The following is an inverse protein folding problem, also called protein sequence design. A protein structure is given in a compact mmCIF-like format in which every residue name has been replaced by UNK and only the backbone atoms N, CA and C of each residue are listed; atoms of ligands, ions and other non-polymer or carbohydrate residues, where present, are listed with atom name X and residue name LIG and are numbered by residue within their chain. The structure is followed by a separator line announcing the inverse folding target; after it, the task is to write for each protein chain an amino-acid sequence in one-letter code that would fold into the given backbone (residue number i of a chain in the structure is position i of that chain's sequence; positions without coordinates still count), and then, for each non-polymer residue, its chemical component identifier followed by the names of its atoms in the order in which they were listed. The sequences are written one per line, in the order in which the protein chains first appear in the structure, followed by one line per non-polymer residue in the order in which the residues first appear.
data_IF_003937025401
#
_entry.id   IF_003937025401
#
_cell.length_a   1.000
_cell.length_b   1.000
_cell.length_c   1.000
_cell.angle_alpha   90.00
_cell.angle_beta   90.00
_cell.angle_gamma   90.00
#
_symmetry.space_group_name_H-M   'P 1'
#
loop_
_entity.id
_entity.type
_entity.pdbx_description
1 polymer ?
#
# COMPACT_ATOMS: atom_id res chain seq x y z
N UNK A 1 -3.13 -5.23 23.62
CA UNK A 1 -2.31 -6.26 22.72
C UNK A 1 -1.33 -4.97 22.63
N UNK A 2 -0.20 -6.02 23.05
CA UNK A 2 1.43 -5.63 22.86
C UNK A 2 1.90 -4.30 23.64
N UNK A 3 0.14 -3.65 25.07
CA UNK A 3 0.56 -2.73 25.30
C UNK A 3 0.83 -3.54 27.37
N UNK A 4 1.97 -4.09 27.12
CA UNK A 4 2.10 -4.86 28.32
C UNK A 4 2.76 -4.01 29.49
N UNK A 5 3.10 -2.97 29.57
CA UNK A 5 3.51 -2.02 30.76
C UNK A 5 2.97 -1.13 30.83
N UNK A 6 2.70 -0.71 31.84
CA UNK A 6 2.07 0.83 32.68
C UNK A 6 2.45 2.19 31.73
N UNK A 7 3.98 1.93 31.86
CA UNK A 7 4.37 3.43 30.57
C UNK A 7 3.73 3.12 29.00
N UNK A 8 3.59 1.99 28.64
CA UNK A 8 3.32 2.11 27.39
C UNK A 8 1.92 2.31 27.03
N UNK A 9 0.52 1.48 27.94
CA UNK A 9 -0.72 2.23 28.09
C UNK A 9 -0.94 3.23 28.49
N UNK A 10 -0.21 4.14 29.08
CA UNK A 10 -0.06 6.06 29.02
C UNK A 10 -0.11 5.84 28.06
N UNK A 11 1.52 5.90 27.45
CA UNK A 11 1.46 6.54 26.00
C UNK A 11 0.92 6.32 24.95
N UNK A 12 0.15 5.17 24.88
CA UNK A 12 -0.87 4.96 24.03
C UNK A 12 -1.96 5.37 24.24
N UNK A 13 -2.99 5.36 25.35
CA UNK A 13 -4.05 5.70 25.13
C UNK A 13 -4.20 7.27 25.83
N UNK A 14 -3.02 7.98 26.22
CA UNK A 14 -3.31 9.48 26.98
C UNK A 14 -2.81 10.35 25.84
N UNK A 15 -1.95 9.55 24.58
CA UNK A 15 -1.14 10.50 23.67
C UNK A 15 -1.64 10.20 22.78
N UNK A 16 -1.01 8.79 22.20
CA UNK A 16 -1.04 8.63 20.97
C UNK A 16 -1.94 8.35 19.98
N UNK A 17 -2.98 7.37 20.75
CA UNK A 17 -4.64 6.95 19.87
C UNK A 17 -5.09 8.02 19.59
N UNK A 18 -5.43 9.14 19.99
CA UNK A 18 -6.10 10.27 19.06
C UNK A 18 -4.83 10.80 18.19
N UNK A 19 -4.10 10.50 17.64
CA UNK A 19 -2.80 11.36 17.20
C UNK A 19 -3.64 11.14 15.59
N UNK A 20 -3.23 12.14 14.65
CA UNK A 20 -4.00 11.81 13.34
C UNK A 20 -2.26 10.85 12.55
N UNK A 21 -2.64 10.32 11.69
CA UNK A 21 -1.89 9.70 11.10
C UNK A 21 -1.11 10.50 9.92
N UNK A 22 0.31 10.84 9.64
CA UNK A 22 0.76 11.32 8.88
C UNK A 22 2.15 9.75 8.51
N UNK A 23 1.42 9.53 7.18
CA UNK A 23 2.03 7.95 6.39
C UNK A 23 2.72 8.50 5.53
N UNK A 24 4.08 8.79 5.78
CA UNK A 24 5.09 9.58 5.00
C UNK A 24 5.58 7.95 4.36
N UNK A 25 5.35 7.24 4.40
CA UNK A 25 5.55 5.82 3.06
C UNK A 25 4.22 4.81 2.96
N UNK A 26 4.10 4.68 2.15
CA UNK A 26 2.87 3.73 1.84
C UNK A 26 2.83 3.26 0.23
N UNK A 27 2.45 2.15 -0.01
CA UNK A 27 1.83 1.76 -1.01
C UNK A 27 0.57 2.07 -1.86
N UNK A 28 -0.29 2.39 -1.05
CA UNK A 28 -1.56 3.12 -1.53
C UNK A 28 -1.44 3.57 -3.21
N UNK A 29 -2.00 2.62 -3.95
CA UNK A 29 -2.63 3.09 -5.58
C UNK A 29 -3.09 4.17 -5.60
N UNK A 30 -2.46 5.53 -6.02
CA UNK A 30 -3.54 6.27 -6.11
C UNK A 30 -4.31 7.18 -6.39
N UNK A 31 -4.96 5.76 -7.64
CA UNK A 31 -6.23 5.82 -8.73
C UNK A 31 -7.22 5.43 -8.02
N UNK A 32 -6.94 4.52 -7.30
CA UNK A 32 -7.84 3.69 -5.87
C UNK A 32 -8.47 5.29 -4.70
N UNK A 33 -7.40 5.78 -4.85
CA UNK A 33 -7.73 6.97 -3.89
C UNK A 33 -8.59 8.25 -4.40
N UNK A 34 -7.96 8.49 -5.63
CA UNK A 34 -8.56 9.27 -6.74
C UNK A 34 -10.15 9.03 -6.85
N UNK A 35 -10.26 7.57 -7.20
CA UNK A 35 -11.67 7.15 -7.69
C UNK A 35 -12.49 6.69 -6.13
N UNK A 36 -12.05 6.73 -5.09
CA UNK A 36 -12.60 6.43 -4.39
C UNK A 36 -12.91 5.01 -4.41
N UNK A 37 -12.13 3.97 -4.07
CA UNK A 37 -12.48 2.64 -5.26
C UNK A 37 -13.05 1.80 -3.57
N UNK A 38 -14.03 0.93 -4.25
CA UNK A 38 -14.93 0.33 -3.32
C UNK A 38 -14.16 -1.27 -3.68
N UNK A 39 -13.66 -1.74 -2.66
CA UNK A 39 -13.26 -3.32 -2.63
C UNK A 39 -14.61 -4.15 -2.69
N UNK A 40 -14.05 -5.39 -3.17
CA UNK A 40 -15.32 -6.40 -3.86
C UNK A 40 -15.25 -7.60 -2.82
N UNK A 41 -13.91 -7.40 -2.30
CA UNK A 41 -13.87 -8.52 -0.96
C UNK A 41 -12.56 -8.10 -0.36
N UNK A 42 -12.83 -8.94 0.82
CA UNK A 42 -11.64 -8.78 1.71
C UNK A 42 -10.16 -9.50 1.36
N UNK A 43 -10.47 -10.30 0.01
CA UNK A 43 -9.49 -10.58 -1.00
C UNK A 43 -8.25 -9.76 -1.31
N UNK A 44 -8.93 -9.14 -2.28
CA UNK A 44 -8.93 -7.37 -3.02
C UNK A 44 -8.09 -6.45 -2.52
N UNK A 45 -9.23 -6.74 -0.73
CA UNK A 45 -8.06 -5.55 0.02
C UNK A 45 -6.73 -6.20 0.67
N UNK A 46 -6.80 -7.42 0.88
CA UNK A 46 -5.65 -7.51 1.57
C UNK A 46 -4.50 -8.15 0.87
N UNK A 47 -5.02 -8.69 -0.50
CA UNK A 47 -4.08 -10.26 -1.28
C UNK A 47 -3.84 -9.21 -2.60
N UNK A 48 -4.71 -8.06 -2.83
CA UNK A 48 -4.46 -7.81 -4.01
C UNK A 48 -2.85 -7.34 -4.92
N UNK A 49 -2.18 -6.57 -3.53
CA UNK A 49 -1.10 -6.02 -3.45
C UNK A 49 -0.04 -6.54 -2.59
N UNK A 50 -0.62 -7.52 -1.49
CA UNK A 50 0.39 -7.42 -0.43
C UNK A 50 1.83 -7.94 -0.59
N UNK A 51 2.78 -8.05 -0.83
CA UNK A 51 3.60 -8.79 -1.15
C UNK A 51 4.61 -9.87 0.68
N UNK A 52 4.20 -9.35 1.10
CA UNK A 52 4.92 -9.77 2.69
C UNK A 52 3.54 -10.68 2.99
N UNK A 53 2.31 -10.84 2.37
CA UNK A 53 1.56 -11.70 2.99
C UNK A 53 1.52 -13.25 2.19
N UNK A 54 1.74 -12.55 0.43
CA UNK A 54 2.47 -13.64 -0.05
C UNK A 54 3.45 -14.21 0.32
N UNK A 55 4.33 -13.93 0.28
CA UNK A 55 5.84 -14.24 1.32
C UNK A 55 5.82 -15.52 1.91
N UNK A 56 4.54 -14.91 3.26
CA UNK A 56 4.14 -15.87 4.22
C UNK A 56 3.38 -17.46 3.41
N UNK A 57 2.44 -16.81 2.67
CA UNK A 57 1.99 -17.71 2.32
C UNK A 57 2.64 -18.58 1.29
N UNK A 58 3.62 -18.30 0.73
CA UNK A 58 4.98 -19.15 -0.30
C UNK A 58 5.60 -20.20 1.08
N UNK A 59 6.10 -19.30 1.99
CA UNK A 59 6.47 -19.69 3.34
C UNK A 59 5.78 -21.08 3.92
N UNK A 60 4.94 -20.81 3.38
CA UNK A 60 3.67 -22.15 4.68
C UNK A 60 3.45 -23.02 3.05
N UNK A 61 3.85 -23.23 2.32
CA UNK A 61 3.97 -24.02 1.12
C UNK A 61 2.99 -24.16 0.39
N UNK A 62 1.89 -22.72 0.30
CA UNK A 62 0.72 -22.14 -0.57
C UNK A 62 1.25 -22.20 -1.84
N UNK A 63 1.18 -22.90 -2.59
CA UNK A 63 0.78 -22.68 -4.28
C UNK A 63 0.57 -21.17 -5.10
N UNK A 64 1.53 -20.94 -6.07
CA UNK A 64 1.82 -19.86 -6.15
C UNK A 64 0.17 -18.97 -6.86
N UNK A 65 -0.65 -20.05 -7.31
CA UNK A 65 -2.04 -19.76 -8.15
C UNK A 65 -3.01 -19.00 -7.16
N UNK A 66 -2.78 -19.64 -5.88
CA UNK A 66 -3.33 -18.31 -4.40
C UNK A 66 -2.91 -17.73 -4.29
N UNK A 67 -1.44 -17.24 -4.47
CA UNK A 67 -0.63 -15.84 -4.23
C UNK A 67 -1.00 -14.75 -5.09
N UNK A 68 -0.90 -15.07 -6.28
CA UNK A 68 -1.03 -13.84 -7.11
C UNK A 68 -1.88 -14.77 -8.87
N UNK A 69 -2.28 -15.63 -8.57
CA UNK A 69 -2.38 -16.41 -9.84
C UNK A 69 -4.03 -15.86 -10.69
N UNK A 70 -4.30 -15.88 -11.33
CA UNK A 70 -5.66 -15.54 -11.62
C UNK A 70 -6.56 -16.52 -12.10
N UNK A 71 -6.43 -17.71 -11.82
CA UNK A 71 -7.36 -18.71 -11.79
C UNK A 71 -7.86 -19.35 -10.59
N UNK A 72 -8.05 -18.54 -9.40
CA UNK A 72 -8.73 -18.98 -8.07
C UNK A 72 -9.34 -17.61 -8.06
N UNK A 73 -10.47 -18.24 -7.20
CA UNK A 73 -11.45 -17.57 -6.44
C UNK A 73 -10.74 -16.72 -5.37
N UNK A 74 -11.24 -15.47 -5.22
CA UNK A 74 -11.23 -14.50 -3.73
C UNK A 74 -11.35 -15.40 -2.45
N UNK A 75 -11.89 -16.16 -2.23
CA UNK A 75 -12.82 -17.01 -1.34
C UNK A 75 -11.02 -18.29 -1.25
N UNK A 76 -10.86 -18.95 -2.46
CA UNK A 76 -9.77 -19.83 -2.24
C UNK A 76 -8.76 -19.00 -2.13
N UNK A 77 -8.16 -17.76 -1.92
CA UNK A 77 -6.88 -17.42 -1.28
C UNK A 77 -7.13 -16.77 -0.19
N UNK A 78 -8.31 -16.42 0.33
CA UNK A 78 -8.94 -15.94 1.73
C UNK A 78 -8.33 -17.31 2.29
N UNK A 79 -8.82 -18.58 1.99
CA UNK A 79 -8.88 -19.66 2.70
C UNK A 79 -7.41 -19.85 3.09
N UNK A 80 -6.26 -19.86 2.34
CA UNK A 80 -5.73 -20.13 1.98
C UNK A 80 -4.23 -19.17 2.71
N UNK A 81 -4.74 -18.22 2.94
CA UNK A 81 -4.35 -17.02 3.88
C UNK A 81 -4.56 -17.24 5.35
N UNK A 82 -6.17 -17.45 5.54
CA UNK A 82 -6.14 -18.30 6.87
C UNK A 82 -6.08 -19.42 7.16
N UNK A 83 -5.12 -20.91 6.67
CA UNK A 83 -4.78 -21.40 7.03
C UNK A 83 -2.71 -20.78 6.82
N UNK A 84 -2.55 -19.66 6.47
CA UNK A 84 -1.53 -19.71 7.31
C UNK A 84 -1.23 -18.86 7.97
N UNK A 85 -2.38 -17.67 8.43
CA UNK A 85 -2.04 -17.16 9.70
C UNK A 85 -1.58 -17.52 10.67
N UNK A 86 -2.08 -18.78 11.20
CA UNK A 86 -1.47 -19.38 12.71
C UNK A 86 -0.33 -19.81 12.79
N UNK A 87 0.68 -20.20 11.31
CA UNK A 87 1.59 -20.03 11.61
C UNK A 87 2.60 -18.83 11.42
N UNK A 88 2.33 -17.79 11.02
CA UNK A 88 2.56 -16.43 11.15
C UNK A 88 2.99 -15.91 12.78
N UNK A 89 2.63 -16.90 14.16
CA UNK A 89 2.87 -16.68 15.23
C UNK A 89 4.26 -16.08 15.80
N UNK A 90 4.40 -14.56 16.03
CA UNK A 90 5.53 -13.88 16.38
C UNK A 90 5.93 -13.31 15.17
N UNK A 91 5.25 -13.20 13.65
CA UNK A 91 5.47 -12.61 12.77
C UNK A 91 4.89 -10.92 12.90
N UNK A 92 4.93 -10.12 12.78
CA UNK A 92 3.76 -8.67 12.44
C UNK A 92 2.93 -9.26 12.04
N UNK A 93 2.72 -9.73 10.90
CA UNK A 93 1.51 -10.33 10.16
C UNK A 93 0.21 -11.05 10.56
N UNK A 94 0.73 -11.35 12.13
CA UNK A 94 -0.35 -12.50 13.00
C UNK A 94 -0.97 -10.78 13.37
N UNK A 95 -0.13 -10.04 14.12
CA UNK A 95 -0.60 -8.98 14.71
C UNK A 95 -1.78 -7.84 13.95
N UNK A 96 -0.52 -8.00 12.48
CA UNK A 96 -1.61 -7.10 12.19
C UNK A 96 -3.16 -7.52 11.52
N UNK A 97 -2.93 -8.65 10.99
CA UNK A 97 -3.99 -9.14 10.59
C UNK A 97 -5.53 -9.07 11.29
N UNK A 98 -4.92 -9.54 12.53
CA UNK A 98 -5.81 -9.30 14.20
C UNK A 98 -6.64 -7.71 14.43
N UNK A 99 -5.42 -6.71 14.17
CA UNK A 99 -5.80 -5.32 14.72
C UNK A 99 -6.48 -4.78 13.70
N UNK A 100 -6.26 -5.05 12.12
CA UNK A 100 -7.18 -4.63 10.91
C UNK A 100 -8.63 -5.10 11.12
N UNK A 101 -8.89 -6.82 11.48
CA UNK A 101 -9.88 -7.42 11.74
C UNK A 101 -10.58 -6.42 12.94
N UNK A 102 -9.91 -6.09 14.15
CA UNK A 102 -10.88 -5.46 15.63
C UNK A 102 -11.00 -4.34 15.01
N UNK A 103 -9.92 -3.44 14.42
CA UNK A 103 -9.90 -1.84 14.73
C UNK A 103 -10.97 -1.51 13.18
N UNK A 104 -10.96 -2.41 11.76
CA UNK A 104 -11.47 -1.55 10.50
C UNK A 104 -13.27 -2.36 11.04
N UNK A 105 -13.01 -3.73 11.34
CA UNK A 105 -14.40 -4.70 10.82
C UNK A 105 -14.68 -4.91 12.45
N UNK A 106 -14.54 -4.64 13.63
CA UNK A 106 -15.27 -4.82 14.71
C UNK A 106 -15.30 -6.54 15.19
N UNK A 107 -14.03 -7.06 14.44
CA UNK A 107 -13.98 -8.79 14.17
C UNK A 107 -12.68 -9.25 15.77
N UNK A 108 -13.40 -9.26 17.20
CA UNK A 108 -12.41 -9.93 18.01
C UNK A 108 -12.09 -11.37 17.67
N UNK A 109 -12.43 -12.34 16.78
CA UNK A 109 -12.19 -13.59 16.56
C UNK A 109 -10.91 -13.79 15.80
N UNK A 110 -10.05 -14.68 16.05
CA UNK A 110 -8.87 -14.98 15.37
C UNK A 110 -9.33 -15.52 14.00
N UNK A 111 -8.64 -15.35 13.25
CA UNK A 111 -8.72 -16.26 11.77
C UNK A 111 -7.72 -16.94 11.67
N UNK A 112 -8.37 -17.84 11.45
CA UNK A 112 -8.05 -19.76 11.75
C UNK A 112 -8.79 -20.36 10.20
N UNK A 113 -8.46 -21.74 9.90
CA UNK A 113 -9.36 -22.56 9.11
C UNK A 113 -10.79 -22.56 9.49
N UNK A 114 -10.58 -22.62 10.78
CA UNK A 114 -12.37 -22.32 11.79
C UNK A 114 -12.92 -21.86 11.41
N UNK A 115 -12.76 -20.35 11.34
CA UNK A 115 -13.16 -19.25 11.14
C UNK A 115 -13.62 -18.41 10.26
N UNK A 116 -12.42 -19.26 9.18
CA UNK A 116 -12.28 -17.99 8.21
C UNK A 116 -13.39 -17.78 6.97
N UNK A 117 -14.80 -18.81 7.12
CA UNK A 117 -15.76 -18.41 6.34
C UNK A 117 -16.82 -17.54 7.38
N UNK A 118 -16.91 -17.59 8.17
CA UNK A 118 -17.38 -16.80 9.35
C UNK A 118 -16.73 -15.07 8.76
N UNK A 119 -15.64 -14.77 9.22
CA UNK A 119 -14.68 -13.95 8.98
C UNK A 119 -15.29 -12.83 7.69
N UNK A 120 -14.96 -13.85 6.23
CA UNK A 120 -14.87 -13.56 5.10
C UNK A 120 -16.59 -12.71 4.49
N UNK A 121 -17.34 -13.56 5.09
CA UNK A 121 -18.77 -13.20 4.77
C UNK A 121 -19.21 -11.94 5.73
N UNK A 122 -18.79 -11.76 6.86
CA UNK A 122 -18.64 -10.95 7.51
C UNK A 122 -18.15 -9.39 6.95
N UNK A 123 -16.84 -9.68 6.59
CA UNK A 123 -15.89 -8.47 6.29
C UNK A 123 -16.26 -8.28 4.98
N UNK A 124 -17.15 -8.97 4.42
CA UNK A 124 -17.15 -8.97 2.64
C UNK A 124 -18.96 -8.04 2.83
N UNK A 125 -20.39 -8.27 3.47
CA UNK A 125 -20.92 -7.79 4.10
C UNK A 125 -20.49 -6.35 4.56
N UNK A 126 -19.63 -5.84 5.59
CA UNK A 126 -19.17 -4.49 5.42
C UNK A 126 -18.58 -3.81 4.70
N UNK A 127 -17.43 -4.15 3.51
CA UNK A 127 -16.87 -3.70 2.85
C UNK A 127 -18.11 -3.54 1.61
N UNK A 128 -19.44 -3.38 1.68
CA UNK A 128 -20.58 -2.64 0.50
C UNK A 128 -20.88 -1.40 1.16
N UNK A 129 -20.39 -1.46 2.48
CA UNK A 129 -20.90 0.23 3.30
C UNK A 129 -19.98 0.98 2.59
N UNK A 130 -20.58 2.70 2.60
CA UNK A 130 -19.61 3.75 1.95
C UNK A 130 -18.26 4.15 3.13
N UNK A 131 -18.42 3.45 4.25
CA UNK A 131 -17.31 3.84 4.77
C UNK A 131 -16.46 3.07 5.31
N UNK A 132 -16.38 2.01 4.41
CA UNK A 132 -15.01 1.31 4.07
C UNK A 132 -14.22 0.89 2.24
N UNK A 133 -14.96 2.57 1.51
CA UNK A 133 -14.07 2.35 0.63
C UNK A 133 -12.92 3.01 0.59
N UNK A 134 -11.79 3.06 -0.34
CA UNK A 134 -10.76 3.53 -0.38
C UNK A 134 -10.14 5.43 0.91
N UNK A 135 -11.18 5.68 0.82
CA UNK A 135 -11.60 6.74 0.88
C UNK A 135 -12.17 7.12 2.51
N UNK A 136 -12.97 6.25 2.73
CA UNK A 136 -13.96 5.73 4.22
C UNK A 136 -12.46 5.11 4.73
N UNK A 137 -11.69 4.30 4.90
CA UNK A 137 -11.15 3.69 5.52
C UNK A 137 -10.08 4.65 5.95
N UNK A 138 -9.50 5.34 4.90
CA UNK A 138 -8.62 6.33 5.27
C UNK A 138 -9.15 7.72 6.72
N UNK A 139 -10.25 8.10 6.47
CA UNK A 139 -10.70 8.38 7.53
C UNK A 139 -11.20 7.66 8.57
N UNK A 140 -11.71 6.62 8.39
CA UNK A 140 -11.77 5.30 9.31
C UNK A 140 -10.59 6.15 10.53
N UNK A 141 -9.23 5.45 10.13
CA UNK A 141 -8.39 5.32 10.93
C UNK A 141 -7.27 7.32 11.08
N UNK A 142 -8.22 7.95 10.66
CA UNK A 142 -8.17 9.08 11.23
C UNK A 142 -6.54 10.12 10.18
N UNK A 143 -6.42 9.75 9.04
CA UNK A 143 -5.16 9.86 8.37
C UNK A 143 -5.79 11.25 8.32
N UNK A 144 -4.34 11.73 7.92
CA UNK A 144 -3.97 13.17 7.60
C UNK A 144 -3.34 13.47 6.17
N UNK A 145 -2.53 12.78 5.97
CA UNK A 145 -1.75 12.95 5.20
C UNK A 145 -0.92 11.61 4.77
N UNK A 146 -0.94 10.80 3.65
CA UNK A 146 -0.39 10.04 2.61
C UNK A 146 0.78 10.02 1.80
N UNK A 147 2.05 9.80 2.00
CA UNK A 147 2.72 9.71 0.86
C UNK A 147 2.89 8.60 -0.06
N UNK A 148 2.24 8.23 -1.24
CA UNK A 148 2.66 7.45 -2.14
C UNK A 148 3.91 6.81 -2.74
N UNK A 149 4.29 6.18 -3.44
CA UNK A 149 5.57 5.47 -3.75
C UNK A 149 5.61 5.94 -5.60
N UNK A 150 6.39 6.91 -6.14
CA UNK A 150 5.88 7.51 -7.39
C UNK A 150 7.23 7.40 -8.17
N UNK A 151 7.47 7.16 -9.76
CA UNK A 151 8.06 6.64 -10.40
C UNK A 151 8.66 8.11 -11.02
N UNK A 152 9.75 8.68 -11.22
CA UNK A 152 10.11 9.86 -12.35
C UNK A 152 8.79 10.01 -13.48
N UNK A 153 8.62 8.76 -14.03
CA UNK A 153 8.05 8.97 -15.17
C UNK A 153 6.67 9.01 -15.09
N UNK A 154 6.13 8.86 -13.63
CA UNK A 154 4.32 9.09 -13.34
C UNK A 154 3.87 10.47 -14.16
N UNK A 155 2.82 10.86 -13.88
CA UNK A 155 2.50 11.99 -14.68
C UNK A 155 1.51 12.88 -13.55
N UNK A 156 1.17 11.94 -11.98
CA UNK A 156 0.79 12.57 -11.20
C UNK A 156 -0.99 12.85 -11.24
N UNK A 157 -1.69 12.37 -12.38
CA UNK A 157 -3.16 12.58 -12.67
C UNK A 157 -3.74 12.42 -11.18
N UNK A 158 -3.80 11.65 -10.86
CA UNK A 158 -4.32 11.01 -9.47
C UNK A 158 -4.08 11.83 -8.33
N UNK A 159 -2.91 12.24 -8.35
CA UNK A 159 -2.24 12.93 -7.23
C UNK A 159 -3.48 14.52 -7.56
N UNK A 160 -2.99 14.67 -8.64
CA UNK A 160 -3.66 16.13 -9.01
C UNK A 160 -5.48 16.10 -8.82
N UNK A 161 -6.14 14.87 -9.40
CA UNK A 161 -7.63 14.62 -9.10
C UNK A 161 -7.87 14.51 -8.37
N UNK A 162 -7.36 14.09 -6.77
CA UNK A 162 -7.46 13.85 -5.62
C UNK A 162 -7.19 15.02 -4.96
N UNK A 163 -6.59 16.05 -5.27
CA UNK A 163 -6.26 17.29 -4.57
C UNK A 163 -7.81 18.26 -5.07
N UNK A 164 -7.95 18.30 -6.31
CA UNK A 164 -9.08 18.93 -7.01
C UNK A 164 -10.22 18.57 -6.69
N UNK A 165 -10.64 16.90 -6.45
CA UNK A 165 -11.34 16.69 -6.12
C UNK A 165 -12.62 17.47 -4.63
N UNK A 166 -11.60 18.01 -3.40
CA UNK A 166 -11.73 18.64 -2.22
C UNK A 166 -11.84 17.28 -1.51
N UNK A 167 -11.05 16.46 -1.47
CA UNK A 167 -10.47 15.80 -0.72
C UNK A 167 -9.69 16.06 0.87
N UNK A 168 -10.29 16.15 1.73
CA UNK A 168 -9.40 16.61 3.11
C UNK A 168 -7.82 15.52 3.30
N UNK A 169 -8.09 14.54 2.84
CA UNK A 169 -6.70 14.15 3.50
C UNK A 169 -5.72 14.45 2.07
N UNK A 170 -4.59 14.45 2.45
CA UNK A 170 -3.54 15.11 1.78
C UNK A 170 -2.87 13.87 0.88
N UNK A 171 -3.15 13.81 0.15
CA UNK A 171 -2.15 12.70 -1.43
C UNK A 171 -0.78 13.39 -1.52
N UNK A 172 0.20 13.09 -1.72
CA UNK A 172 1.14 13.86 -1.92
C UNK A 172 2.16 12.59 -2.60
N UNK A 173 3.12 13.30 -3.86
CA UNK A 173 3.97 11.75 -4.16
C UNK A 173 5.25 11.86 -3.68
N UNK A 174 5.77 10.73 -3.15
CA UNK A 174 7.11 10.37 -2.87
C UNK A 174 7.88 10.06 -4.34
N UNK A 175 9.22 10.28 -4.17
CA UNK A 175 10.61 10.55 -5.03
C UNK A 175 11.16 9.51 -4.70
N UNK A 176 10.70 8.21 -6.37
CA UNK A 176 11.16 6.97 -5.86
C UNK A 176 12.07 6.81 -7.23
N UNK A 177 13.22 6.78 -7.42
CA UNK A 177 14.43 6.99 -8.98
C UNK A 177 14.51 5.57 -8.94
N UNK A 178 14.44 4.58 -8.75
CA UNK A 178 14.93 3.34 -8.02
C UNK A 178 15.09 2.46 -9.75
N UNK A 179 14.45 2.64 -10.68
CA UNK A 179 14.66 1.91 -11.91
C UNK A 179 15.83 2.93 -12.79
N UNK A 180 16.15 4.37 -12.45
CA UNK A 180 16.98 5.11 -13.16
C UNK A 180 18.54 4.73 -12.74
N UNK A 181 18.58 3.80 -11.44
CA UNK A 181 19.38 3.33 -11.11
C UNK A 181 20.17 1.53 -11.13
N UNK A 182 18.89 0.88 -12.07
CA UNK A 182 19.00 -0.31 -12.31
C UNK A 182 19.63 -0.79 -13.67
N UNK A 183 20.56 -0.18 -13.88
CA UNK A 183 21.52 -0.49 -14.98
C UNK A 183 21.92 -1.94 -15.76
N UNK A 184 21.44 -3.04 -14.78
CA UNK A 184 21.84 -4.30 -15.14
C UNK A 184 20.39 -4.86 -15.73
N UNK A 185 19.33 -4.36 -14.89
CA UNK A 185 18.19 -4.79 -15.54
C UNK A 185 18.15 -4.68 -17.06
N UNK A 186 17.29 -5.99 -17.98
CA UNK A 186 17.07 -5.81 -19.34
C UNK A 186 15.83 -4.60 -19.68
N UNK A 187 15.22 -3.93 -18.54
CA UNK A 187 13.56 -2.65 -19.20
C UNK A 187 15.02 -1.45 -18.91
N UNK A 188 15.97 -1.21 -18.60
CA UNK A 188 16.94 -0.26 -18.01
C UNK A 188 16.67 0.56 -19.39
N UNK A 189 16.91 0.05 -20.81
CA UNK A 189 17.42 1.14 -21.75
C UNK A 189 15.81 1.48 -22.34
N UNK A 190 14.42 0.84 -22.27
CA UNK A 190 13.57 0.93 -21.91
C UNK A 190 12.63 2.42 -21.07
N UNK A 191 13.18 1.78 -20.12
CA UNK A 191 12.66 3.08 -18.93
C UNK A 191 13.73 4.58 -19.62
N UNK A 192 15.11 4.18 -19.80
CA UNK A 192 15.71 5.63 -20.14
C UNK A 192 14.80 6.22 -21.57
N UNK A 193 14.67 6.21 -22.21
CA UNK A 193 13.72 6.28 -23.53
C UNK A 193 12.04 6.86 -22.89
N UNK A 194 11.51 6.09 -22.07
CA UNK A 194 10.81 6.57 -21.60
C UNK A 194 10.90 7.93 -20.49
N UNK A 195 11.83 7.70 -19.49
CA UNK A 195 12.24 8.66 -19.01
C UNK A 195 12.51 10.16 -19.94
N UNK A 196 13.08 10.10 -20.98
CA UNK A 196 13.85 10.84 -21.77
C UNK A 196 12.20 11.54 -22.43
N UNK A 197 11.18 10.61 -22.58
CA UNK A 197 10.06 11.38 -23.62
C UNK A 197 9.37 12.18 -22.50
N UNK A 198 8.82 12.24 -21.28
CA UNK A 198 8.45 12.57 -20.33
C UNK A 198 8.81 13.63 -19.71
N UNK A 199 10.40 13.92 -20.22
CA UNK A 199 11.55 15.00 -19.57
C UNK A 199 11.42 15.97 -20.85
N UNK A 200 11.50 15.46 -21.74
CA UNK A 200 11.42 16.26 -23.38
C UNK A 200 12.87 16.29 -23.62
N UNK A 201 13.55 15.33 -23.18
CA UNK A 201 15.10 15.72 -22.88
C UNK A 201 15.42 14.06 -24.16
N UNK A 202 16.28 14.23 -24.74
CA UNK A 202 17.08 13.37 -25.75
C UNK A 202 18.48 12.44 -24.91
N UNK A 203 18.12 11.10 -24.52
CA UNK A 203 19.34 10.87 -23.46
C UNK A 203 20.27 9.99 -24.23
N UNK A 204 21.35 10.89 -24.41
CA UNK A 204 22.34 10.19 -25.06
C UNK A 204 23.53 9.78 -24.41
N UNK A 205 24.04 10.66 -22.76
CA UNK A 205 24.81 10.60 -22.25
C UNK A 205 24.27 10.65 -20.17
N UNK A 206 24.98 9.90 -19.51
CA UNK A 206 24.57 10.27 -18.10
C UNK A 206 24.38 11.34 -17.89
N UNK A 207 25.10 12.68 -18.48
CA UNK A 207 24.83 14.21 -17.69
C UNK A 207 23.18 14.21 -18.23
N UNK A 208 22.76 14.08 -20.17
CA UNK A 208 20.94 14.13 -20.25
C UNK A 208 20.35 13.17 -19.00
N UNK A 209 20.76 11.97 -18.48
CA UNK A 209 19.54 11.47 -17.61
C UNK A 209 19.77 12.65 -16.44
N UNK A 210 20.57 12.71 -15.63
CA UNK A 210 20.74 13.54 -14.52
C UNK A 210 19.89 14.81 -14.68
N UNK A 211 20.09 15.35 -15.64
CA UNK A 211 19.41 16.44 -16.37
C UNK A 211 17.55 16.16 -16.32
N UNK A 212 17.50 14.79 -17.07
CA UNK A 212 16.12 14.38 -17.18
C UNK A 212 15.45 14.17 -15.42
N UNK A 213 16.13 13.67 -14.87
CA UNK A 213 15.99 13.33 -13.64
C UNK A 213 15.43 14.45 -12.64
N UNK A 214 16.28 15.62 -12.88
CA UNK A 214 16.46 16.96 -12.09
C UNK A 214 15.17 17.74 -12.85
N UNK A 215 15.05 17.84 -14.22
CA UNK A 215 13.38 18.05 -14.68
C UNK A 215 12.01 17.71 -13.95
N UNK A 216 12.06 16.38 -13.43
CA UNK A 216 11.33 15.44 -13.37
C UNK A 216 11.25 15.29 -11.21
N UNK A 217 12.50 15.90 -11.41
CA UNK A 217 12.07 16.44 -9.43
C UNK A 217 11.39 17.34 -9.16
N UNK A 218 11.69 18.57 -10.19
CA UNK A 218 11.08 19.82 -9.99
C UNK A 218 9.72 19.81 -10.17
N UNK A 219 9.44 18.67 -11.26
CA UNK A 219 7.73 18.43 -11.50
C UNK A 219 6.83 17.95 -9.93
N UNK A 220 7.60 16.87 -9.76
CA UNK A 220 7.45 16.19 -8.46
C UNK A 220 7.62 17.48 -7.51
N UNK A 221 7.81 18.36 -6.88
CA UNK A 221 8.26 19.59 -5.62
C UNK A 221 6.90 20.06 -6.57
N UNK A 222 6.88 20.74 -7.83
CA UNK A 222 5.82 21.28 -7.85
C UNK A 222 4.48 20.59 -7.67
N UNK A 223 4.30 19.42 -7.46
CA UNK A 223 3.11 18.86 -7.51
C UNK A 223 3.00 18.41 -5.46
N UNK A 224 3.60 18.90 -5.18
CA UNK A 224 3.84 18.78 -3.44
C UNK A 224 4.84 17.59 -2.90
N UNK A 225 5.31 17.15 -3.55
CA UNK A 225 6.61 16.10 -3.09
C UNK A 225 7.36 16.55 -2.29
N UNK A 226 7.63 15.78 -1.29
CA UNK A 226 8.55 16.11 0.01
C UNK A 226 9.58 15.72 0.60
N UNK A 227 9.18 14.69 -0.26
CA UNK A 227 10.70 13.30 0.43
C UNK A 227 10.99 12.47 -0.89
N UNK A 228 12.30 11.71 -1.00
CA UNK A 228 12.03 10.60 -1.23
C UNK A 228 12.46 8.87 -0.68
N UNK A 229 12.18 8.29 -1.30
CA UNK A 229 12.43 6.76 -0.94
C UNK A 229 13.13 5.66 -1.83
N UNK A 230 14.05 4.83 -1.65
CA UNK A 230 14.46 4.05 -2.18
C UNK A 230 14.22 2.37 -1.89
N UNK A 231 14.52 1.38 -2.60
CA UNK A 231 14.35 0.11 -2.92
C UNK A 231 16.18 -0.14 -3.17
N UNK A 232 16.88 0.39 -2.45
CA UNK A 232 18.47 -0.21 -2.90
C UNK A 232 18.56 -1.61 -1.97
N UNK A 233 19.21 -2.92 -2.83
CA UNK A 233 19.27 -4.37 -2.61
C UNK A 233 20.77 -4.84 -2.21
N UNK A 234 21.66 -3.95 -2.92
CA UNK A 234 23.20 -4.14 -2.78
C UNK A 234 23.74 -2.79 -3.15
#
# INVERSE_FOLDING_TARGET
FLLDTKTAQDLFHNHAAKMPIIDYHCHLIPEMVANDHKFKSITELWLGGDHYKWRAMRTNGVDERFCTGTDTSDWEKFEKWAETVPYTFRNPLYHWTHLELKTAFGIDKQLSPKTAREIYDECNEKLQLPEFSARGLMRHYNVECVCTTDDPIDDLRYHKQTRESGFEIKMIPAWRPDKAMNIEKPEFADYMNKLGEVAGVTLTTFQDMVDALQKRHDFFAENGCKLSDHGIEE
#
